data_IF_744114163939
#
_entry.id   IF_744114163939
#
_cell.length_a   1.000
_cell.length_b   1.000
_cell.length_c   1.000
_cell.angle_alpha   90.00
_cell.angle_beta   90.00
_cell.angle_gamma   90.00
#
_symmetry.space_group_name_H-M   'P 1'
#
loop_
_entity.id
_entity.type
_entity.pdbx_description
1 polymer ?
#
# COMPACT_ATOMS: atom_id res chain seq x y z
N UNK A 1 -17.19 -38.15 -0.74
CA UNK A 1 -18.77 -37.23 -1.22
C UNK A 1 -18.01 -36.41 -2.46
N UNK A 2 -18.71 -36.00 -3.40
CA UNK A 2 -19.24 -35.36 -4.16
C UNK A 2 -19.12 -33.88 -3.90
N UNK A 3 -17.95 -33.10 -4.02
CA UNK A 3 -18.52 -31.82 -4.01
C UNK A 3 -19.55 -31.19 -4.77
N UNK A 4 -20.39 -30.63 -3.72
CA UNK A 4 -21.45 -29.87 -4.62
C UNK A 4 -20.75 -28.48 -5.37
N UNK A 5 -21.02 -28.48 -7.07
CA UNK A 5 -20.95 -27.06 -7.78
C UNK A 5 -20.75 -25.87 -6.72
N UNK A 6 -19.93 -25.20 -7.05
CA UNK A 6 -19.57 -23.52 -6.15
C UNK A 6 -21.21 -22.85 -6.71
N UNK A 7 -21.75 -21.99 -5.85
CA UNK A 7 -22.82 -21.17 -6.30
C UNK A 7 -22.69 -19.94 -7.06
N UNK A 8 -23.67 -20.17 -7.82
CA UNK A 8 -23.61 -18.86 -8.87
C UNK A 8 -23.76 -17.89 -8.45
N UNK A 9 -23.21 -16.15 -9.01
CA UNK A 9 -23.42 -14.84 -8.94
C UNK A 9 -24.59 -14.89 -9.74
N UNK A 10 -25.83 -14.02 -9.02
CA UNK A 10 -27.02 -13.64 -9.34
C UNK A 10 -27.20 -12.03 -9.39
N UNK A 11 -26.24 -11.48 -8.71
CA UNK A 11 -26.56 -10.09 -8.17
C UNK A 11 -25.24 -9.29 -8.09
N UNK A 12 -24.77 -8.33 -8.88
CA UNK A 12 -23.99 -7.03 -8.46
C UNK A 12 -24.57 -5.97 -8.56
N UNK A 13 -23.39 -5.01 -6.94
CA UNK A 13 -24.11 -3.77 -6.95
C UNK A 13 -22.54 -3.02 -6.93
N UNK A 14 -22.60 -1.82 -7.38
CA UNK A 14 -21.76 -0.66 -7.02
C UNK A 14 -22.08 0.14 -5.92
N UNK A 15 -21.97 0.65 -4.54
CA UNK A 15 -22.12 1.48 -3.57
C UNK A 15 -21.06 2.41 -3.34
N UNK A 16 -21.52 3.64 -3.60
CA UNK A 16 -20.31 4.77 -3.33
C UNK A 16 -20.74 4.59 -1.85
N UNK A 17 -19.66 4.91 -1.16
CA UNK A 17 -19.83 5.28 0.32
C UNK A 17 -18.30 6.49 0.59
N UNK A 18 -18.97 7.24 1.48
CA UNK A 18 -17.85 8.48 1.94
C UNK A 18 -17.56 7.73 3.48
N UNK A 19 -16.24 8.06 3.33
CA UNK A 19 -15.43 7.23 4.06
C UNK A 19 -14.98 8.56 4.95
N UNK A 20 -14.96 9.04 6.29
CA UNK A 20 -13.95 9.98 6.93
C UNK A 20 -13.05 9.72 7.49
N UNK A 21 -12.15 10.33 7.38
CA UNK A 21 -10.94 10.93 8.34
C UNK A 21 -10.96 11.76 9.88
N UNK A 22 -10.67 11.31 10.76
CA UNK A 22 -10.57 11.30 11.99
C UNK A 22 -10.50 13.24 12.22
N UNK A 23 -9.16 13.62 11.18
CA UNK A 23 -8.65 14.58 11.09
C UNK A 23 -8.45 14.86 9.42
N UNK A 24 -8.13 15.96 8.87
CA UNK A 24 -7.86 16.62 7.83
C UNK A 24 -6.70 15.87 7.52
N UNK A 25 -6.19 15.24 6.83
CA UNK A 25 -4.70 14.31 5.64
C UNK A 25 -4.35 15.35 5.21
N UNK A 26 -3.29 16.09 5.73
CA UNK A 26 -2.50 17.07 4.78
C UNK A 26 -1.66 16.35 3.45
N UNK A 27 -0.61 16.98 2.80
CA UNK A 27 -0.08 16.90 1.45
C UNK A 27 0.96 15.79 2.18
N UNK A 28 0.98 15.00 0.70
CA UNK A 28 2.33 14.13 0.96
C UNK A 28 3.62 15.06 -0.59
N UNK A 29 5.04 14.30 -0.54
CA UNK A 29 5.59 14.93 -1.78
C UNK A 29 4.81 15.11 -2.93
N UNK A 30 4.07 14.45 -3.71
CA UNK A 30 3.81 14.64 -4.99
C UNK A 30 2.09 15.20 -4.97
N UNK A 31 1.29 15.03 -3.81
CA UNK A 31 -0.02 15.22 -3.64
C UNK A 31 -0.69 16.38 -3.20
N UNK A 32 -1.34 17.04 -3.57
CA UNK A 32 -2.10 18.24 -2.43
C UNK A 32 -3.26 17.33 -1.47
N UNK A 33 -3.69 18.18 -0.21
CA UNK A 33 -4.12 17.91 0.67
C UNK A 33 -5.42 17.05 0.21
N UNK A 34 -5.31 15.46 1.21
CA UNK A 34 -6.29 14.40 0.89
C UNK A 34 -7.74 14.53 1.43
N UNK A 35 -7.92 15.51 1.68
CA UNK A 35 -8.90 16.09 3.20
C UNK A 35 -9.79 15.24 4.38
N UNK A 36 -10.70 15.87 4.48
CA UNK A 36 -11.50 14.66 5.76
C UNK A 36 -12.31 14.15 5.24
N UNK A 37 -12.17 13.44 3.92
CA UNK A 37 -13.41 12.45 3.84
C UNK A 37 -13.03 11.87 1.89
N UNK A 38 -13.29 11.14 2.06
CA UNK A 38 -13.08 9.86 0.40
C UNK A 38 -14.04 9.36 0.15
N UNK A 39 -14.50 9.29 -1.61
CA UNK A 39 -15.05 8.18 -1.70
C UNK A 39 -14.78 6.63 -1.59
N UNK A 40 -15.21 5.54 -1.31
CA UNK A 40 -15.00 4.32 -0.92
C UNK A 40 -16.58 3.91 -1.94
N UNK A 41 -15.78 3.25 -3.40
CA UNK A 41 -16.61 1.89 -4.12
C UNK A 41 -16.82 0.91 -3.63
N UNK A 42 -17.65 0.65 -3.06
CA UNK A 42 -17.45 -1.10 -2.87
C UNK A 42 -18.34 -1.73 -3.36
N UNK A 43 -18.13 -3.10 -3.77
CA UNK A 43 -18.57 -3.77 -5.00
C UNK A 43 -19.42 -4.77 -4.01
N UNK A 44 -20.17 -5.66 -4.40
CA UNK A 44 -20.90 -6.50 -3.49
C UNK A 44 -21.82 -7.81 -4.50
N UNK A 45 -21.40 -8.66 -4.48
CA UNK A 45 -21.79 -9.67 -5.04
C UNK A 45 -22.33 -10.73 -4.43
N UNK A 46 -23.97 -11.10 -4.84
CA UNK A 46 -24.42 -11.85 -4.18
C UNK A 46 -24.81 -13.52 -5.05
N UNK A 47 -24.80 -14.43 -3.83
CA UNK A 47 -24.69 -15.30 -5.13
C UNK A 47 -26.62 -16.34 -5.15
N UNK A 48 -26.90 -17.21 -5.24
CA UNK A 48 -28.17 -17.69 -5.62
C UNK A 48 -29.00 -18.67 -4.79
N UNK A 49 -28.03 -18.68 -3.47
CA UNK A 49 -28.80 -19.15 -2.04
C UNK A 49 -28.14 -17.81 -1.21
N UNK A 50 -28.03 -16.80 -1.34
CA UNK A 50 -27.47 -15.43 -1.03
C UNK A 50 -26.38 -14.83 -0.15
N UNK A 51 -25.52 -15.75 -0.10
CA UNK A 51 -23.96 -15.61 0.30
C UNK A 51 -23.78 -14.18 -0.68
N UNK A 52 -22.79 -13.36 0.39
CA UNK A 52 -22.02 -12.09 -0.10
C UNK A 52 -20.70 -12.34 -0.04
N UNK A 53 -20.21 -11.39 -1.19
CA UNK A 53 -18.77 -11.35 -1.09
C UNK A 53 -18.56 -9.72 -1.50
N UNK A 54 -17.96 -9.21 -0.76
CA UNK A 54 -17.46 -7.71 -1.14
C UNK A 54 -15.86 -7.28 -1.36
N UNK A 55 -15.47 -6.43 -1.93
CA UNK A 55 -14.39 -5.50 -2.60
C UNK A 55 -14.61 -4.26 -2.63
N UNK A 56 -13.87 -3.62 -2.61
CA UNK A 56 -13.50 -2.47 -3.40
C UNK A 56 -12.80 -1.83 -4.32
N UNK A 57 -13.53 -1.03 -5.00
CA UNK A 57 -13.09 -0.61 -6.56
C UNK A 57 -12.36 0.32 -7.05
N UNK A 58 -11.97 1.33 -6.06
CA UNK A 58 -11.23 2.44 -5.69
C UNK A 58 -10.20 3.05 -7.18
N UNK A 59 -9.24 1.32 -7.48
CA UNK A 59 -8.20 1.91 -8.19
C UNK A 59 -8.93 1.90 -9.32
N UNK A 60 -9.94 1.19 -10.04
CA UNK A 60 -10.89 1.63 -10.98
C UNK A 60 -11.27 2.78 -11.05
N UNK A 61 -11.96 3.40 -10.42
CA UNK A 61 -12.55 4.34 -10.34
C UNK A 61 -11.21 5.77 -10.50
N UNK A 62 -9.80 5.67 -10.14
CA UNK A 62 -9.24 6.41 -10.18
C UNK A 62 -8.67 6.49 -11.35
N UNK A 63 -8.90 5.73 -12.67
CA UNK A 63 -8.56 5.80 -13.82
C UNK A 63 -9.42 6.67 -15.27
N UNK A 64 -9.67 7.86 -14.74
CA UNK A 64 -11.01 8.47 -15.44
C UNK A 64 -10.32 9.65 -16.01
N UNK A 65 -9.88 9.48 -17.38
CA UNK A 65 -8.72 10.01 -18.59
C UNK A 65 -9.65 10.93 -19.44
N UNK A 66 -10.61 10.92 -19.25
CA UNK A 66 -11.80 11.48 -20.43
C UNK A 66 -12.55 10.90 -20.75
N UNK A 67 -13.47 11.24 -21.90
CA UNK A 67 -15.13 11.04 -21.81
C UNK A 67 -15.31 9.43 -23.27
N UNK A 68 -13.67 9.22 -23.54
CA UNK A 68 -13.75 7.96 -25.04
C UNK A 68 -13.52 7.24 -24.55
N UNK A 69 -13.54 6.78 -23.04
CA UNK A 69 -13.32 5.44 -22.17
C UNK A 69 -14.20 5.46 -20.65
N UNK A 70 -14.54 4.15 -20.77
CA UNK A 70 -15.64 4.09 -19.64
C UNK A 70 -14.59 3.68 -18.64
N UNK A 71 -13.39 3.38 -18.55
CA UNK A 71 -12.67 3.46 -16.75
C UNK A 71 -12.78 4.87 -16.60
N UNK A 72 -12.75 4.25 -14.88
CA UNK A 72 -13.12 4.92 -13.81
C UNK A 72 -14.62 5.61 -13.93
N UNK A 73 -15.38 4.68 -14.74
CA UNK A 73 -16.72 5.64 -14.57
C UNK A 73 -17.40 4.06 -14.08
N UNK A 74 -18.88 4.38 -13.32
CA UNK A 74 -19.74 3.63 -12.81
C UNK A 74 -20.25 2.80 -13.84
N UNK A 75 -20.50 2.71 -15.38
CA UNK A 75 -21.08 2.37 -16.13
C UNK A 75 -19.63 0.95 -16.82
N UNK A 76 -18.41 1.68 -16.36
CA UNK A 76 -17.59 0.82 -16.98
C UNK A 76 -16.75 -0.25 -16.11
N UNK A 77 -17.41 0.40 -14.19
CA UNK A 77 -17.06 -0.60 -13.13
C UNK A 77 -18.00 -1.89 -13.53
N UNK A 78 -19.48 -1.56 -13.88
CA UNK A 78 -20.64 -2.46 -13.94
C UNK A 78 -20.38 -3.41 -15.12
N UNK A 79 -19.86 -2.80 -16.50
CA UNK A 79 -19.63 -3.29 -17.50
C UNK A 79 -18.64 -4.47 -17.13
N UNK A 80 -17.34 -4.17 -16.71
CA UNK A 80 -16.58 -5.11 -15.98
C UNK A 80 -17.06 -6.17 -15.34
N UNK A 81 -17.88 -5.77 -14.05
CA UNK A 81 -18.22 -6.99 -13.03
C UNK A 81 -18.98 -7.70 -13.78
N UNK A 82 -20.40 -7.32 -14.76
CA UNK A 82 -21.06 -8.49 -15.48
C UNK A 82 -20.26 -9.66 -16.12
N UNK A 83 -19.48 -8.92 -16.84
CA UNK A 83 -18.43 -9.31 -18.18
C UNK A 83 -17.97 -10.53 -17.27
N UNK A 84 -17.10 -10.30 -15.54
CA UNK A 84 -16.30 -10.94 -14.80
C UNK A 84 -16.62 -12.38 -13.82
N UNK A 85 -17.73 -11.96 -13.60
CA UNK A 85 -19.05 -12.37 -12.07
C UNK A 85 -20.43 -12.92 -12.42
N UNK A 86 -21.30 -12.14 -13.22
CA UNK A 86 -22.20 -12.06 -13.80
C UNK A 86 -22.49 -13.69 -14.36
N UNK A 87 -23.55 -14.53 -13.55
CA UNK A 87 -23.61 -16.24 -13.72
C UNK A 87 -22.44 -16.85 -13.92
N UNK A 88 -21.78 -16.31 -13.21
CA UNK A 88 -20.32 -17.47 -12.96
C UNK A 88 -20.43 -17.80 -11.70
N UNK A 89 -19.84 -18.83 -11.51
CA UNK A 89 -19.76 -19.83 -10.11
C UNK A 89 -18.56 -19.38 -9.15
N UNK A 90 -18.67 -19.09 -8.13
CA UNK A 90 -17.47 -18.69 -7.30
C UNK A 90 -16.41 -19.70 -7.24
N UNK A 91 -16.36 -21.11 -7.69
CA UNK A 91 -15.13 -22.32 -7.94
C UNK A 91 -14.53 -21.79 -9.23
N UNK A 92 -15.15 -21.03 -10.15
CA UNK A 92 -14.52 -21.21 -11.21
C UNK A 92 -13.19 -20.24 -11.93
N UNK A 93 -13.02 -18.85 -10.60
CA UNK A 93 -12.03 -18.48 -10.90
C UNK A 93 -10.48 -19.01 -9.92
N UNK A 94 -10.67 -19.60 -8.79
CA UNK A 94 -9.41 -20.03 -8.29
C UNK A 94 -8.80 -21.74 -8.62
N UNK A 95 -8.18 -21.97 -8.40
CA UNK A 95 -7.66 -23.68 -8.29
C UNK A 95 -7.50 -23.51 -6.94
N UNK A 96 -7.87 -24.93 -6.22
CA UNK A 96 -7.55 -25.19 -5.08
C UNK A 96 -7.31 -26.73 -5.02
N UNK A 97 -6.17 -26.77 -3.93
CA UNK A 97 -5.51 -28.13 -3.25
C UNK A 97 -5.86 -27.98 -1.74
N UNK A 98 -6.73 -29.38 -0.88
CA UNK A 98 -6.50 -29.37 0.35
C UNK A 98 -6.95 -28.15 0.64
N UNK A 99 -8.03 -27.32 0.59
CA UNK A 99 -8.45 -26.12 1.10
C UNK A 99 -8.20 -25.13 1.13
N UNK A 100 -6.96 -25.30 -0.07
CA UNK A 100 -6.13 -23.37 -0.21
C UNK A 100 -5.92 -23.42 -1.71
N UNK A 101 -5.94 -21.93 -1.93
CA UNK A 101 -5.84 -21.74 -3.68
C UNK A 101 -4.40 -21.80 -3.84
N UNK A 102 -4.11 -22.46 -4.94
CA UNK A 102 -3.04 -22.82 -5.71
C UNK A 102 -2.67 -22.06 -6.58
N UNK A 103 -3.54 -21.18 -6.87
CA UNK A 103 -3.70 -20.83 -8.50
C UNK A 103 -4.65 -19.85 -8.73
N UNK A 104 -4.90 -18.92 -10.04
CA UNK A 104 -5.82 -18.46 -10.87
C UNK A 104 -6.27 -19.49 -11.77
N UNK A 105 -7.21 -19.34 -12.48
CA UNK A 105 -7.52 -20.24 -13.72
C UNK A 105 -7.50 -19.12 -14.56
N UNK A 106 -6.72 -20.02 -15.86
CA UNK A 106 -6.15 -19.06 -17.35
C UNK A 106 -7.10 -17.76 -17.73
N UNK A 107 -8.50 -18.65 -18.02
CA UNK A 107 -9.44 -17.59 -18.67
C UNK A 107 -9.42 -16.40 -17.22
N UNK A 108 -8.97 -16.05 -16.35
CA UNK A 108 -9.42 -14.82 -15.32
C UNK A 108 -7.84 -14.29 -14.77
N UNK A 109 -6.41 -14.81 -15.26
CA UNK A 109 -5.14 -14.46 -14.88
C UNK A 109 -4.83 -12.90 -15.11
N UNK A 110 -5.15 -12.56 -16.98
CA UNK A 110 -4.95 -11.01 -17.23
C UNK A 110 -5.97 -10.17 -16.86
N UNK A 111 -7.09 -10.68 -16.14
CA UNK A 111 -8.60 -9.83 -15.25
C UNK A 111 -7.84 -9.61 -13.93
N UNK A 112 -7.37 -11.11 -13.74
CA UNK A 112 -6.76 -10.35 -12.00
C UNK A 112 -5.51 -9.88 -11.47
N UNK A 113 -4.49 -9.83 -12.65
CA UNK A 113 -3.28 -9.11 -12.88
C UNK A 113 -3.43 -7.70 -13.29
N UNK A 114 -4.49 -7.44 -14.45
CA UNK A 114 -4.99 -5.87 -14.60
C UNK A 114 -5.89 -5.15 -13.06
N UNK A 115 -6.46 -5.89 -12.79
CA UNK A 115 -7.28 -5.36 -11.41
C UNK A 115 -7.61 -6.26 -10.19
N UNK A 116 -6.44 -6.86 -9.79
CA UNK A 116 -5.73 -6.91 -8.44
C UNK A 116 -6.91 -7.33 -7.56
N UNK A 117 -7.79 -6.07 -7.01
CA UNK A 117 -9.16 -5.79 -6.38
C UNK A 117 -10.54 -7.50 -6.87
N UNK A 118 -10.44 -7.51 -7.99
CA UNK A 118 -11.13 -8.67 -8.43
C UNK A 118 -10.71 -9.97 -7.42
N UNK A 119 -10.03 -10.10 -7.75
CA UNK A 119 -9.19 -11.57 -6.95
C UNK A 119 -9.51 -11.20 -5.56
N UNK A 120 -9.45 -10.30 -4.73
CA UNK A 120 -9.99 -9.88 -3.21
C UNK A 120 -11.46 -10.50 -3.11
N UNK A 121 -12.11 -10.22 -4.15
CA UNK A 121 -13.91 -10.74 -4.03
C UNK A 121 -13.73 -12.28 -4.97
N UNK A 122 -13.15 -12.49 -5.42
CA UNK A 122 -13.48 -14.03 -6.10
C UNK A 122 -13.06 -14.69 -4.56
N UNK A 123 -12.11 -14.75 -3.70
CA UNK A 123 -11.21 -15.40 -2.33
C UNK A 123 -12.14 -15.39 -1.21
N UNK A 124 -13.03 -13.86 -1.47
CA UNK A 124 -14.06 -13.72 -0.23
C UNK A 124 -15.29 -14.53 -0.14
N UNK A 125 -15.88 -14.47 -1.95
CA UNK A 125 -16.97 -15.66 -2.24
C UNK A 125 -16.61 -16.97 -2.47
N UNK A 126 -15.55 -17.29 -2.41
CA UNK A 126 -14.79 -18.61 -2.58
C UNK A 126 -15.01 -19.32 -1.11
N UNK A 127 -14.22 -18.28 0.07
CA UNK A 127 -13.88 -18.37 1.61
C UNK A 127 -15.74 -18.61 1.70
N UNK A 128 -16.69 -18.25 1.84
CA UNK A 128 -18.08 -18.06 1.93
C UNK A 128 -18.57 -19.18 1.47
N UNK A 129 -18.71 -19.75 0.42
CA UNK A 129 -19.27 -20.91 -0.08
C UNK A 129 -17.74 -22.43 0.59
N UNK A 130 -17.17 -22.10 0.84
CA UNK A 130 -16.61 -23.15 1.43
C UNK A 130 -16.33 -22.94 3.25
N UNK A 131 -16.96 -22.16 3.59
CA UNK A 131 -17.20 -21.97 5.24
C UNK A 131 -16.07 -21.49 5.72
N UNK A 132 -15.07 -21.41 5.36
CA UNK A 132 -13.67 -20.95 5.85
C UNK A 132 -13.12 -19.55 5.45
N UNK A 133 -11.87 -18.90 6.22
CA UNK A 133 -12.13 -17.70 6.16
C UNK A 133 -10.33 -17.85 4.84
N UNK A 134 -10.38 -16.26 4.13
CA UNK A 134 -9.65 -16.12 3.00
C UNK A 134 -8.12 -16.15 3.84
N UNK A 135 -7.93 -16.15 5.16
CA UNK A 135 -6.68 -16.79 5.81
C UNK A 135 -6.07 -17.92 5.34
N UNK A 136 -7.48 -19.10 6.13
CA UNK A 136 -7.35 -20.38 5.41
C UNK A 136 -7.02 -20.86 3.67
N UNK A 137 -7.72 -20.42 3.04
CA UNK A 137 -7.39 -20.03 1.60
C UNK A 137 -5.75 -19.21 1.52
N UNK A 138 -5.31 -18.63 1.90
CA UNK A 138 -3.77 -17.83 1.83
C UNK A 138 -2.94 -19.11 2.10
N UNK A 139 -3.04 -20.32 3.05
CA UNK A 139 -2.60 -21.14 3.67
C UNK A 139 -2.60 -21.22 5.21
N UNK A 140 -3.76 -20.40 5.96
CA UNK A 140 -3.50 -20.60 7.33
C UNK A 140 -2.87 -19.61 8.51
N UNK A 141 -3.36 -19.21 9.75
CA UNK A 141 -2.86 -18.54 10.34
C UNK A 141 -1.51 -18.53 11.13
N UNK A 142 -0.36 -17.53 10.58
CA UNK A 142 0.96 -17.77 11.11
C UNK A 142 1.10 -17.28 12.35
N UNK A 143 0.49 -16.52 12.97
CA UNK A 143 0.35 -15.37 13.88
C UNK A 143 -1.20 -14.91 14.42
N UNK A 144 -1.25 -14.84 15.55
CA UNK A 144 -2.70 -14.17 16.74
C UNK A 144 -2.89 -12.87 16.14
N UNK A 145 -1.80 -12.29 16.14
CA UNK A 145 -1.63 -10.68 16.28
C UNK A 145 -0.87 -10.31 15.06
N UNK A 146 -1.28 -9.03 14.51
CA UNK A 146 -0.22 -8.20 12.98
C UNK A 146 -0.09 -7.31 14.10
N UNK A 147 1.42 -6.47 14.28
CA UNK A 147 1.31 -5.08 14.14
C UNK A 147 1.06 -4.01 13.38
N UNK A 148 0.19 -3.03 14.16
CA UNK A 148 -0.11 -2.10 13.02
C UNK A 148 0.76 -0.91 13.11
N UNK A 149 0.77 0.28 12.17
CA UNK A 149 1.91 1.43 12.56
C UNK A 149 1.03 2.27 11.95
N UNK A 150 0.82 3.72 12.44
CA UNK A 150 0.42 5.04 11.95
C UNK A 150 1.01 5.49 10.87
N UNK A 151 0.17 5.14 9.97
CA UNK A 151 0.39 6.20 8.86
C UNK A 151 0.06 7.12 8.10
N UNK A 152 -0.41 8.40 9.35
CA UNK A 152 -1.16 9.42 9.04
C UNK A 152 -0.15 10.42 9.37
N UNK A 153 0.80 10.65 9.26
CA UNK A 153 1.81 11.36 9.60
C UNK A 153 2.17 12.38 8.07
N UNK A 154 1.46 12.94 7.92
CA UNK A 154 1.54 13.90 6.72
C UNK A 154 1.80 15.24 7.13
N UNK A 155 2.27 16.18 5.99
CA UNK A 155 3.04 17.32 5.73
C UNK A 155 1.54 18.59 6.74
N UNK A 156 1.13 18.39 8.08
CA UNK A 156 0.25 18.45 8.68
C UNK A 156 0.63 19.99 9.13
N UNK A 157 2.32 20.61 9.21
CA UNK A 157 2.58 21.56 9.47
C UNK A 157 2.53 22.97 8.22
N UNK A 158 2.21 22.02 6.96
CA UNK A 158 2.00 22.92 5.83
C UNK A 158 0.45 23.67 5.86
N UNK A 159 -0.07 23.06 7.46
CA UNK A 159 -1.55 22.97 7.36
C UNK A 159 -1.74 24.18 8.30
N UNK A 160 -1.13 23.87 9.43
CA UNK A 160 -0.83 24.62 10.30
C UNK A 160 0.50 25.09 10.93
N UNK A 161 0.74 26.11 9.95
CA UNK A 161 2.15 26.62 9.98
C UNK A 161 2.40 27.21 11.24
N UNK A 162 1.86 27.81 11.90
CA UNK A 162 2.25 28.28 13.37
C UNK A 162 2.72 27.66 14.00
N UNK A 163 2.59 26.28 14.20
CA UNK A 163 2.89 25.09 14.94
C UNK A 163 3.99 24.53 14.23
N UNK A 164 4.04 24.70 13.01
CA UNK A 164 5.51 24.05 12.42
C UNK A 164 5.59 22.36 12.62
N UNK A 165 7.00 22.16 12.91
CA UNK A 165 7.33 20.59 13.11
C UNK A 165 6.65 20.16 14.38
N UNK A 166 6.52 20.69 15.30
CA UNK A 166 5.14 20.01 16.29
C UNK A 166 4.14 20.31 16.15
N UNK A 167 3.01 20.16 15.12
CA UNK A 167 1.89 19.87 14.27
C UNK A 167 1.74 18.15 14.34
N UNK A 168 3.25 18.22 13.66
CA UNK A 168 3.27 16.54 13.47
C UNK A 168 3.09 15.84 15.03
N UNK A 169 4.41 16.12 15.41
CA UNK A 169 4.57 15.44 16.41
C UNK A 169 4.14 15.21 17.72
N UNK A 170 2.52 16.33 18.13
CA UNK A 170 1.50 16.05 18.33
C UNK A 170 0.35 15.17 18.34
N UNK A 171 0.58 15.35 16.82
CA UNK A 171 -0.33 13.75 16.08
C UNK A 171 0.15 12.77 16.57
N UNK A 172 1.80 12.60 16.42
CA UNK A 172 2.32 11.68 16.98
C UNK A 172 1.96 10.66 18.43
N UNK A 173 2.04 11.67 18.84
CA UNK A 173 1.85 11.62 20.81
C UNK A 173 0.42 11.23 21.01
N UNK A 174 -0.87 11.82 20.24
CA UNK A 174 -2.08 11.63 20.11
C UNK A 174 -2.31 9.74 19.86
N UNK A 175 -1.22 9.60 18.49
CA UNK A 175 -1.61 8.16 17.96
C UNK A 175 -0.70 6.97 18.81
N UNK A 176 0.18 7.77 19.68
CA UNK A 176 1.03 6.88 20.81
C UNK A 176 0.10 6.70 21.72
N UNK A 177 -0.53 7.96 22.53
CA UNK A 177 -1.90 7.53 23.93
C UNK A 177 -2.65 6.95 23.45
N UNK A 178 -3.09 6.08 21.76
CA UNK A 178 -4.07 5.46 21.58
C UNK A 178 -3.62 4.04 21.40
N UNK A 179 -2.21 3.90 21.71
CA UNK A 179 -1.63 2.40 21.30
C UNK A 179 -0.40 2.57 20.61
N UNK A 180 -0.65 2.85 19.64
CA UNK A 180 0.13 3.03 18.20
C UNK A 180 1.95 3.34 18.88
N UNK A 181 2.69 2.04 18.45
CA UNK A 181 3.94 1.55 18.94
C UNK A 181 4.85 2.23 17.50
N UNK A 182 4.65 2.23 16.21
CA UNK A 182 4.80 2.44 14.86
C UNK A 182 4.89 3.38 14.65
N UNK A 183 5.26 4.61 13.39
CA UNK A 183 5.16 5.49 12.86
C UNK A 183 5.62 5.93 11.41
N UNK A 184 4.92 6.45 10.78
CA UNK A 184 5.22 6.31 9.04
C UNK A 184 4.97 7.70 8.98
N UNK A 185 5.98 8.45 8.59
CA UNK A 185 6.18 9.89 8.44
C UNK A 185 6.59 10.54 7.31
N UNK A 186 5.36 11.17 6.37
CA UNK A 186 5.65 11.56 5.30
C UNK A 186 6.87 12.75 4.90
N UNK A 187 7.68 12.38 4.03
CA UNK A 187 8.85 13.09 4.06
C UNK A 187 9.27 13.92 2.97
N UNK A 188 10.13 14.51 1.82
CA UNK A 188 10.14 14.98 0.84
C UNK A 188 9.87 16.19 0.52
N UNK A 189 9.70 17.03 1.54
CA UNK A 189 9.44 18.66 1.22
C UNK A 189 10.13 19.46 0.20
N UNK A 190 11.51 18.88 0.15
CA UNK A 190 12.57 19.71 -1.05
C UNK A 190 12.20 19.97 -2.34
N UNK A 191 11.92 21.24 -3.06
CA UNK A 191 12.29 21.56 -4.38
C UNK A 191 10.59 21.84 -4.77
N UNK A 192 9.38 21.18 -4.44
CA UNK A 192 8.30 21.29 -4.71
C UNK A 192 7.34 22.24 -3.38
N UNK A 193 7.65 21.85 -2.42
CA UNK A 193 6.62 22.51 -1.35
C UNK A 193 7.91 23.37 -0.65
N UNK A 194 8.96 23.49 -0.62
CA UNK A 194 9.85 24.17 0.07
C UNK A 194 10.75 24.46 -0.48
N UNK A 195 11.48 25.62 -0.44
CA UNK A 195 13.07 25.61 -1.16
C UNK A 195 14.03 24.49 -0.85
N UNK A 196 14.88 23.93 -1.75
CA UNK A 196 15.45 22.42 -1.13
C UNK A 196 16.18 22.14 0.02
N UNK A 197 17.02 23.43 0.46
CA UNK A 197 17.28 23.37 1.98
C UNK A 197 16.76 23.40 3.01
N UNK A 198 15.75 24.24 2.73
CA UNK A 198 14.54 24.70 3.89
C UNK A 198 13.85 23.26 3.92
N UNK A 199 13.23 22.67 2.67
CA UNK A 199 12.55 21.57 2.74
C UNK A 199 13.22 20.39 3.24
N UNK A 200 14.54 20.09 3.44
CA UNK A 200 15.39 19.44 4.28
C UNK A 200 14.96 19.15 5.27
N UNK A 201 15.49 20.69 6.17
CA UNK A 201 15.56 20.81 7.24
C UNK A 201 14.38 20.94 8.00
N UNK A 202 12.89 21.19 7.18
CA UNK A 202 11.77 20.84 8.02
C UNK A 202 11.84 19.35 7.93
N UNK A 203 12.14 18.43 7.08
CA UNK A 203 11.63 16.96 7.21
C UNK A 203 12.86 16.74 8.15
N UNK A 204 14.07 16.76 8.59
CA UNK A 204 14.30 16.92 9.68
C UNK A 204 14.29 17.29 10.89
N UNK A 205 13.20 18.41 11.40
CA UNK A 205 12.66 18.76 11.99
C UNK A 205 11.38 18.11 12.57
N UNK A 206 10.71 17.68 11.87
CA UNK A 206 9.37 16.86 11.88
C UNK A 206 10.05 15.60 12.80
N UNK A 207 11.08 14.58 11.75
CA UNK A 207 11.36 13.32 12.29
C UNK A 207 11.62 13.42 13.67
N UNK A 208 12.78 14.46 14.06
CA UNK A 208 13.42 14.40 15.51
C UNK A 208 12.63 14.88 16.37
N UNK A 209 11.30 16.19 16.57
CA UNK A 209 9.82 15.84 16.58
C UNK A 209 9.41 15.09 17.10
N UNK A 210 8.82 14.41 16.45
CA UNK A 210 8.10 13.13 16.26
C UNK A 210 8.89 11.97 17.31
N UNK A 211 10.33 12.13 17.05
CA UNK A 211 11.18 10.51 17.85
C UNK A 211 11.00 11.69 19.37
N UNK A 212 11.12 12.60 19.67
CA UNK A 212 11.10 13.42 20.81
C UNK A 212 9.86 13.22 21.74
N UNK A 213 8.57 13.32 21.03
CA UNK A 213 7.30 12.72 21.27
C UNK A 213 6.97 11.27 21.49
N UNK A 214 7.44 10.32 20.56
CA UNK A 214 6.84 8.98 20.89
C UNK A 214 7.73 8.21 21.88
N UNK A 215 9.16 8.77 22.35
CA UNK A 215 10.11 8.21 22.72
C UNK A 215 11.34 7.33 22.17
N UNK A 216 12.08 6.58 22.75
CA UNK A 216 13.17 5.90 22.28
C UNK A 216 12.73 3.99 21.71
N UNK A 217 11.77 3.69 22.07
CA UNK A 217 11.29 2.60 22.02
C UNK A 217 10.45 2.40 20.67
N UNK A 218 9.69 3.55 20.20
CA UNK A 218 8.84 3.41 19.07
C UNK A 218 9.65 3.21 17.89
N UNK A 219 9.01 2.40 16.94
CA UNK A 219 9.50 2.45 15.60
C UNK A 219 9.27 3.44 14.92
N UNK A 220 9.76 4.21 14.58
CA UNK A 220 9.97 5.20 12.95
C UNK A 220 10.06 4.90 11.86
N UNK A 221 9.29 5.57 11.06
CA UNK A 221 9.70 5.22 9.34
C UNK A 221 9.37 6.18 8.64
N UNK A 222 10.14 6.66 7.43
CA UNK A 222 9.92 7.96 6.58
C UNK A 222 9.67 7.12 5.37
N UNK A 223 8.64 8.24 4.62
CA UNK A 223 8.24 7.57 3.50
C UNK A 223 8.75 9.23 2.38
N UNK A 224 9.17 8.85 1.28
CA UNK A 224 9.47 10.34 1.17
C UNK A 224 8.80 10.33 -0.56
N UNK A 225 7.98 9.16 -0.90
CA UNK A 225 6.74 9.19 -2.08
C UNK A 225 7.82 10.10 -3.19
N UNK A 226 9.35 9.53 -3.54
CA UNK A 226 10.00 10.29 -4.29
C UNK A 226 10.78 11.67 -4.03
N UNK A 227 10.28 12.49 -3.44
CA UNK A 227 10.65 13.81 -3.24
C UNK A 227 12.15 13.88 -2.65
N UNK A 228 13.33 13.15 -2.60
CA UNK A 228 14.42 13.31 -2.91
C UNK A 228 15.03 13.51 -4.38
N UNK A 229 14.41 13.10 -5.60
CA UNK A 229 14.43 12.95 -6.78
C UNK A 229 15.59 13.57 -7.28
N UNK A 230 16.68 12.86 -8.12
CA UNK A 230 17.64 13.70 -8.38
C UNK A 230 18.24 14.78 -7.06
N UNK A 231 18.54 14.77 -5.65
CA UNK A 231 19.11 15.84 -4.69
C UNK A 231 19.34 14.73 -3.82
N UNK A 232 20.32 13.55 -4.13
CA UNK A 232 20.92 12.54 -3.25
C UNK A 232 21.86 13.61 -2.55
N UNK A 233 22.16 14.42 -2.46
CA UNK A 233 22.90 15.58 -1.72
C UNK A 233 22.33 16.11 -0.37
N UNK A 234 21.02 16.76 -0.75
CA UNK A 234 19.78 17.16 0.29
C UNK A 234 19.75 15.57 1.44
N UNK A 235 19.96 14.32 0.37
CA UNK A 235 19.18 12.57 0.96
C UNK A 235 20.60 12.73 2.03
N UNK A 236 21.72 12.51 1.63
CA UNK A 236 22.82 12.43 2.40
C UNK A 236 22.33 13.44 3.91
N UNK A 237 22.49 15.10 3.64
CA UNK A 237 22.39 15.63 5.36
C UNK A 237 21.42 15.39 5.98
N UNK A 238 19.61 14.74 5.25
CA UNK A 238 18.77 14.21 5.67
C UNK A 238 19.02 13.26 6.79
N UNK A 239 19.49 12.24 6.02
CA UNK A 239 20.04 10.86 6.87
C UNK A 239 21.12 11.14 8.00
N UNK A 240 22.21 11.99 7.88
CA UNK A 240 23.25 12.28 8.60
C UNK A 240 22.59 12.96 10.12
N UNK A 241 21.39 14.04 10.05
CA UNK A 241 20.92 14.98 11.00
C UNK A 241 19.82 14.26 11.58
N UNK A 242 19.28 12.80 10.81
CA UNK A 242 18.35 12.13 11.48
C UNK A 242 18.72 10.66 12.07
N UNK A 243 20.14 10.51 12.39
CA UNK A 243 21.03 9.17 12.67
C UNK A 243 20.34 9.48 14.03
N UNK A 244 19.79 10.57 15.30
CA UNK A 244 19.87 9.87 16.47
C UNK A 244 18.14 9.82 16.54
N UNK A 245 17.53 9.66 15.65
CA UNK A 245 15.71 9.26 15.69
C UNK A 245 15.97 7.92 15.25
N UNK A 246 17.25 7.27 14.80
CA UNK A 246 17.18 5.42 14.93
C UNK A 246 16.01 4.97 13.85
N UNK A 247 15.95 5.91 12.67
CA UNK A 247 14.87 5.59 11.73
C UNK A 247 14.97 4.06 11.10
N UNK A 248 13.71 3.37 11.24
CA UNK A 248 13.82 1.83 10.98
C UNK A 248 14.11 1.52 9.39
N UNK A 249 13.07 2.15 8.76
CA UNK A 249 13.26 2.14 7.35
C UNK A 249 12.84 3.33 6.32
N UNK A 250 13.70 3.71 5.56
CA UNK A 250 13.94 4.75 4.45
C UNK A 250 12.82 4.45 3.01
N UNK A 251 11.66 4.92 2.87
CA UNK A 251 10.87 4.07 1.76
C UNK A 251 10.56 5.65 1.12
N UNK A 252 10.87 4.83 -0.70
CA UNK A 252 10.64 5.67 -1.51
C UNK A 252 11.50 7.12 -1.51
N UNK A 253 12.40 6.81 -0.96
CA UNK A 253 13.28 8.39 -0.69
C UNK A 253 13.73 8.86 -2.58
N UNK A 254 14.57 8.40 -3.33
CA UNK A 254 14.53 8.36 -4.67
C UNK A 254 13.65 7.63 -5.61
N UNK A 255 13.57 7.75 -6.94
CA UNK A 255 12.90 7.07 -8.02
C UNK A 255 13.25 5.76 -7.87
N UNK A 256 12.86 4.51 -8.11
CA UNK A 256 13.17 3.65 -8.06
C UNK A 256 14.35 3.50 -9.95
N UNK A 257 15.83 3.59 -9.37
CA UNK A 257 17.06 3.57 -10.16
C UNK A 257 18.14 2.39 -9.92
N UNK A 258 18.49 1.80 -10.08
CA UNK A 258 19.74 1.11 -9.93
C UNK A 258 21.13 1.60 -9.09
N UNK A 259 20.99 2.50 -10.29
CA UNK A 259 22.19 3.54 -9.87
C UNK A 259 21.92 4.31 -8.43
N UNK A 260 21.04 5.37 -8.51
CA UNK A 260 20.52 6.06 -7.17
C UNK A 260 20.69 5.01 -6.06
N UNK A 261 20.20 3.58 -5.89
CA UNK A 261 20.06 2.78 -4.85
C UNK A 261 21.57 2.27 -4.33
N UNK A 262 22.27 2.82 -5.37
CA UNK A 262 23.56 1.89 -4.60
C UNK A 262 24.47 2.82 -4.43
N UNK A 263 24.20 4.11 -4.57
CA UNK A 263 24.35 5.15 -3.80
C UNK A 263 23.59 5.68 -2.75
N UNK A 264 22.58 5.54 -2.64
CA UNK A 264 22.00 5.36 -1.17
C UNK A 264 22.46 4.20 -0.19
N UNK A 265 22.28 3.23 -0.53
CA UNK A 265 23.07 2.29 0.15
C UNK A 265 24.41 2.57 0.38
N UNK A 266 25.37 2.32 -0.26
CA UNK A 266 26.65 3.20 -0.15
C UNK A 266 26.45 4.28 0.94
N UNK A 267 26.02 5.26 1.29
CA UNK A 267 25.89 6.39 2.15
C UNK A 267 25.13 6.18 2.97
N UNK A 268 23.93 5.27 3.19
CA UNK A 268 23.24 5.00 4.30
C UNK A 268 24.24 4.22 5.33
N UNK A 269 25.38 3.23 4.45
CA UNK A 269 26.40 1.94 5.10
C UNK A 269 27.49 3.21 5.86
N UNK A 270 27.90 4.23 4.78
CA UNK A 270 29.05 5.01 5.38
C UNK A 270 28.71 5.79 6.71
N UNK A 271 27.58 6.50 6.57
CA UNK A 271 26.89 7.12 7.79
C UNK A 271 26.45 6.56 8.84
N UNK A 272 26.59 5.32 9.14
CA UNK A 272 26.12 4.88 10.16
C UNK A 272 24.59 4.63 10.33
N UNK A 273 23.90 4.38 9.58
CA UNK A 273 22.50 4.41 9.42
C UNK A 273 22.80 2.84 9.18
N UNK A 274 20.91 2.27 10.27
CA UNK A 274 20.83 0.83 9.89
C UNK A 274 19.48 1.06 9.11
N UNK A 275 18.92 1.83 8.78
CA UNK A 275 17.83 2.01 8.48
C UNK A 275 17.48 1.24 7.11
N UNK A 276 16.52 0.05 7.36
CA UNK A 276 16.03 -0.42 6.02
C UNK A 276 15.99 0.36 5.07
N UNK A 277 16.36 0.12 3.59
CA UNK A 277 15.80 0.75 2.51
C UNK A 277 14.52 -0.23 1.97
N UNK A 278 13.57 0.47 1.23
CA UNK A 278 12.33 0.12 0.99
C UNK A 278 11.30 0.59 -0.05
N UNK A 279 11.15 -0.05 -0.95
CA UNK A 279 10.62 0.61 -2.24
C UNK A 279 8.80 -0.67 -2.89
N UNK A 280 8.62 -0.07 -3.60
CA UNK A 280 7.54 -0.94 -4.17
C UNK A 280 5.66 -0.69 -4.36
N UNK A 281 5.28 0.54 -3.92
CA UNK A 281 3.88 0.89 -3.68
C UNK A 281 3.59 1.23 -5.81
N UNK A 282 4.62 1.59 -5.70
CA UNK A 282 4.54 2.25 -7.10
C UNK A 282 4.79 0.73 -8.62
N UNK A 283 4.69 -0.39 -7.83
CA UNK A 283 5.28 -1.33 -9.12
C UNK A 283 4.16 -1.93 -9.94
N UNK A 284 4.42 -2.32 -10.99
CA UNK A 284 3.52 -2.94 -11.36
C UNK A 284 3.45 -4.73 -11.54
N UNK A 285 2.53 -5.74 -12.19
CA UNK A 285 2.51 -6.98 -12.42
C UNK A 285 2.68 -7.24 -13.69
N UNK A 286 3.49 -8.38 -13.96
CA UNK A 286 4.46 -9.00 -13.20
C UNK A 286 5.70 -7.86 -12.47
N UNK A 287 6.77 -7.67 -12.02
CA UNK A 287 7.50 -7.00 -10.63
C UNK A 287 8.66 -6.36 -11.99
N UNK A 288 8.50 -5.56 -12.01
CA UNK A 288 9.32 -4.72 -13.18
C UNK A 288 10.51 -4.85 -13.67
N UNK A 289 11.58 -4.76 -14.90
CA UNK A 289 12.85 -4.87 -14.94
C UNK A 289 13.63 -4.37 -13.60
N UNK A 290 13.32 -3.12 -13.07
CA UNK A 290 13.70 -2.43 -12.00
C UNK A 290 13.94 -2.57 -10.95
N UNK A 291 12.71 -3.49 -10.20
CA UNK A 291 12.51 -3.72 -8.88
C UNK A 291 13.13 -5.14 -9.26
N UNK A 292 12.99 -5.97 -9.99
CA UNK A 292 13.72 -7.41 -9.86
C UNK A 292 14.96 -6.96 -9.78
N UNK A 293 15.84 -5.76 -10.25
CA UNK A 293 16.74 -5.57 -10.13
C UNK A 293 17.88 -4.60 -9.14
N UNK A 294 16.94 -4.29 -8.72
CA UNK A 294 16.67 -3.85 -6.99
C UNK A 294 16.95 -4.84 -6.32
N UNK A 295 16.11 -5.97 -5.97
CA UNK A 295 15.93 -7.28 -5.53
C UNK A 295 16.99 -8.21 -5.52
N UNK A 296 17.62 -8.74 -6.29
CA UNK A 296 18.39 -9.56 -6.75
C UNK A 296 19.73 -9.13 -6.91
N UNK A 297 20.13 -7.40 -6.39
CA UNK A 297 21.14 -7.30 -6.03
C UNK A 297 21.20 -6.82 -4.62
N UNK A 298 20.36 -6.86 -3.78
CA UNK A 298 20.09 -6.48 -2.89
C UNK A 298 20.12 -5.04 -2.28
N UNK A 299 19.52 -4.28 -3.46
CA UNK A 299 19.79 -3.01 -3.20
C UNK A 299 18.73 -2.22 -2.71
N UNK A 300 17.28 -2.95 -2.38
CA UNK A 300 16.07 -3.04 -1.18
C UNK A 300 16.29 -4.14 -0.16
N UNK A 301 16.14 -3.70 0.69
CA UNK A 301 15.79 -4.64 2.25
C UNK A 301 13.99 -5.12 2.00
N UNK A 302 13.33 -4.89 1.67
CA UNK A 302 11.90 -4.83 1.46
C UNK A 302 11.17 -4.55 -0.02
N UNK A 303 10.16 -5.11 -0.59
CA UNK A 303 9.07 -4.47 -1.17
C UNK A 303 7.83 -4.71 -0.69
N UNK A 304 7.37 -3.94 -1.36
CA UNK A 304 6.09 -3.34 -0.55
C UNK A 304 5.26 -3.37 -1.28
N UNK A 305 4.27 -4.06 -2.29
CA UNK A 305 3.56 -4.20 -3.20
C UNK A 305 2.25 -3.96 -2.22
N UNK A 306 1.06 -2.61 -2.97
CA UNK A 306 -0.12 -2.43 -2.41
C UNK A 306 -1.17 -3.78 -2.64
N UNK A 307 -1.83 -3.93 -1.37
CA UNK A 307 -2.77 -5.44 -1.14
C UNK A 307 -3.90 -5.41 -2.40
N UNK A 308 -4.31 -4.15 -2.13
CA UNK A 308 -5.40 -3.94 -3.44
C UNK A 308 -5.42 -3.88 -4.57
N UNK A 309 -3.63 -3.25 -5.28
CA UNK A 309 -3.83 -3.44 -6.09
C UNK A 309 -2.90 -4.42 -6.59
N UNK A 310 -2.76 -5.62 -5.97
CA UNK A 310 -1.68 -6.71 -6.38
C UNK A 310 -3.21 -7.96 -6.05
N UNK A 311 -4.21 -7.62 -5.55
CA UNK A 311 -5.20 -8.39 -4.71
C UNK A 311 -4.87 -9.45 -4.06
N UNK A 312 -5.63 -10.45 -3.80
CA UNK A 312 -4.97 -11.92 -3.11
C UNK A 312 -4.24 -12.77 -3.39
N UNK A 313 -4.52 -12.70 -5.16
CA UNK A 313 -4.23 -14.04 -6.31
C UNK A 313 -2.59 -13.80 -6.36
N UNK A 314 -2.14 -12.43 -6.02
CA UNK A 314 -0.82 -12.41 -6.40
C UNK A 314 0.24 -12.80 -5.29
N UNK A 315 0.20 -13.11 -3.99
CA UNK A 315 0.82 -12.64 -2.90
C UNK A 315 1.82 -14.10 -2.92
N UNK A 316 1.29 -15.02 -3.50
CA UNK A 316 2.07 -16.56 -4.06
C UNK A 316 3.48 -16.14 -4.86
N UNK A 317 2.98 -15.70 -5.90
CA UNK A 317 3.56 -15.38 -6.95
C UNK A 317 5.03 -14.39 -6.54
N UNK A 318 4.77 -13.70 -5.86
CA UNK A 318 5.61 -12.33 -5.30
C UNK A 318 6.20 -13.25 -3.82
N UNK A 319 5.73 -13.75 -2.65
CA UNK A 319 6.54 -14.67 -2.05
C UNK A 319 7.31 -16.12 -2.47
N UNK A 320 7.21 -16.42 -3.72
CA UNK A 320 8.01 -16.81 -4.68
C UNK A 320 9.10 -16.73 -5.29
N UNK A 321 8.79 -15.35 -5.56
CA UNK A 321 9.86 -14.87 -6.20
C UNK A 321 10.87 -14.08 -5.16
N UNK A 322 10.52 -13.37 -3.50
CA UNK A 322 11.31 -13.45 -2.66
C UNK A 322 11.73 -14.61 -2.04
N UNK A 323 11.48 -15.63 -2.10
CA UNK A 323 11.95 -16.16 -0.90
C UNK A 323 13.21 -16.68 -1.15
N UNK A 324 13.77 -16.78 -2.06
CA UNK A 324 15.64 -17.01 -2.62
C UNK A 324 16.11 -15.61 -1.49
N UNK A 325 15.71 -14.41 -1.32
CA UNK A 325 16.56 -13.20 -1.63
C UNK A 325 16.86 -12.77 0.32
N UNK A 326 16.25 -13.71 1.37
CA UNK A 326 16.39 -13.81 2.87
C UNK A 326 15.03 -12.94 2.94
#
# INVERSE_FOLDING_TARGET
MRKMPGQRIVELSVTPIPVHYRKELGKNAYGENIGRERTEWLVRARTEYGQEGLTIANRFMRQFNGFDNSAGTVRGLVALLREMFLDKRVDEYLETSDGRVVGVRDAYKEAFQTHGWMSILAFDLLGQDLGISCVDLLGGQARDRVPAYDTTLYFQDLLNPEQGAAQVSLEAAASHDEGYNEFKIKVGRPGRWMAPRSGMERDVEVVLAVREAVGPDAKIMVDANFGYDGRLDLLEDFIRETLTANIFWLEEMVTADVGDYRVLRRMRDRLGSDALLVCGEVDRDPPSQVFRDLVDQGLIDGYQPDSVSAGFSRWQSLEQWLKPTG
#
